data_IF_467753493664
#
_entry.id   IF_467753493664
#
_cell.length_a   1.000
_cell.length_b   1.000
_cell.length_c   1.000
_cell.angle_alpha   90.00
_cell.angle_beta   90.00
_cell.angle_gamma   90.00
#
_symmetry.space_group_name_H-M   'P 1'
#
loop_
_entity.id
_entity.type
_entity.pdbx_description
1 polymer ?
#
# COMPACT_ATOMS: atom_id res chain seq x y z
N UNK A 1 0.62 15.47 -10.93
CA UNK A 1 0.11 14.85 -9.87
C UNK A 1 0.96 15.64 -8.36
N UNK A 2 2.10 14.59 -8.05
CA UNK A 2 2.71 15.62 -6.76
C UNK A 2 3.24 16.57 -7.16
N UNK A 3 3.84 17.03 -8.07
CA UNK A 3 4.15 18.32 -8.33
C UNK A 3 3.62 19.08 -8.31
N UNK A 4 2.24 19.57 -8.33
CA UNK A 4 1.55 20.37 -7.90
C UNK A 4 1.21 20.82 -6.71
N UNK A 5 1.87 19.74 -5.72
CA UNK A 5 1.65 20.17 -4.37
C UNK A 5 1.41 21.37 -4.24
N UNK A 6 2.48 22.40 -4.56
CA UNK A 6 2.25 23.83 -3.95
C UNK A 6 1.01 24.64 -4.63
N UNK A 7 0.02 24.27 -5.42
CA UNK A 7 -1.17 24.72 -5.39
C UNK A 7 -1.82 24.82 -4.84
N UNK A 8 -1.96 23.89 -3.62
CA UNK A 8 -2.63 23.45 -2.40
C UNK A 8 -2.09 24.34 -1.15
N UNK A 9 -3.17 25.26 -0.85
CA UNK A 9 -2.52 25.71 0.52
C UNK A 9 -2.96 24.70 1.45
N UNK A 10 -2.23 25.23 2.81
CA UNK A 10 -2.58 24.41 3.91
C UNK A 10 -1.31 23.04 3.82
N UNK A 11 -0.93 22.48 2.60
CA UNK A 11 -0.19 21.36 2.80
C UNK A 11 1.21 21.22 2.46
N UNK A 12 1.90 21.21 3.38
CA UNK A 12 3.25 21.75 3.06
C UNK A 12 4.41 20.24 2.74
N UNK A 13 4.08 19.08 3.45
CA UNK A 13 4.65 17.99 2.48
C UNK A 13 3.49 16.99 2.42
N UNK A 14 4.01 15.80 1.34
CA UNK A 14 2.92 14.81 0.72
C UNK A 14 3.95 13.59 0.34
N UNK A 15 3.33 12.06 0.63
CA UNK A 15 3.82 11.23 -0.01
C UNK A 15 2.08 10.31 -0.54
N UNK A 16 2.10 10.20 -1.61
CA UNK A 16 0.96 9.25 -2.37
C UNK A 16 1.65 7.81 -2.36
N UNK A 17 0.86 6.87 -1.38
CA UNK A 17 1.38 5.16 -1.81
C UNK A 17 -0.28 4.80 -2.51
N UNK A 18 -0.03 4.48 -3.57
CA UNK A 18 -1.13 3.51 -4.64
C UNK A 18 -0.51 1.77 -4.57
N UNK A 19 -1.54 1.49 -4.30
CA UNK A 19 -1.02 -0.15 -4.69
C UNK A 19 -2.28 -1.00 -5.02
N UNK A 20 -2.45 -2.12 -5.54
CA UNK A 20 -4.12 -2.61 -5.78
C UNK A 20 -4.21 -3.19 -4.10
N UNK A 21 -4.45 -2.97 -3.07
CA UNK A 21 -5.10 -2.84 -1.79
C UNK A 21 -5.11 -1.33 -1.36
N UNK A 22 -4.65 -0.45 -1.90
CA UNK A 22 -4.73 0.93 -0.78
C UNK A 22 -4.54 2.11 -2.04
N UNK A 23 -4.90 3.19 -1.54
CA UNK A 23 -4.56 4.48 -1.89
C UNK A 23 -4.25 5.17 -0.83
N UNK A 24 -3.48 6.02 -0.38
CA UNK A 24 -3.35 6.33 0.54
C UNK A 24 -2.33 7.71 0.47
N UNK A 25 -2.50 9.18 1.00
CA UNK A 25 -2.16 10.19 1.02
C UNK A 25 -1.38 10.00 2.19
N UNK A 26 0.18 10.73 2.60
CA UNK A 26 0.62 10.71 3.96
C UNK A 26 0.86 12.49 3.82
N UNK A 27 0.48 13.08 4.46
CA UNK A 27 0.67 14.78 4.22
C UNK A 27 1.04 15.55 5.63
N UNK A 28 1.72 16.20 5.66
CA UNK A 28 1.61 17.66 6.84
C UNK A 28 1.30 18.12 6.56
N UNK A 29 0.07 19.03 6.96
CA UNK A 29 -0.87 19.86 6.92
C UNK A 29 -0.83 20.77 8.06
N UNK A 30 -1.36 22.34 8.33
CA UNK A 30 -1.12 23.70 9.45
C UNK A 30 -2.45 22.99 10.01
N UNK A 31 -3.65 22.72 9.54
CA UNK A 31 -4.72 22.42 10.71
C UNK A 31 -5.51 21.19 9.70
N UNK A 32 -5.68 20.43 10.73
CA UNK A 32 -5.91 18.66 9.71
C UNK A 32 -7.19 18.95 9.74
N UNK A 33 -8.33 19.40 10.25
CA UNK A 33 -9.54 19.72 10.59
C UNK A 33 -10.41 20.53 9.01
N UNK A 34 -9.47 22.01 8.79
CA UNK A 34 -9.00 22.92 7.65
C UNK A 34 -9.08 22.80 6.60
N UNK A 35 -8.27 21.89 6.40
CA UNK A 35 -7.45 21.51 5.88
C UNK A 35 -7.98 19.66 4.84
N UNK A 36 -8.62 18.98 5.87
CA UNK A 36 -9.00 18.13 5.04
C UNK A 36 -10.09 18.01 3.73
N UNK A 37 -10.92 18.97 3.74
CA UNK A 37 -11.34 19.46 2.06
C UNK A 37 -10.03 19.43 1.50
N UNK A 38 -9.19 19.91 1.63
CA UNK A 38 -8.04 20.50 0.20
C UNK A 38 -7.37 19.09 -0.03
N UNK A 39 -7.17 18.12 1.16
CA UNK A 39 -6.45 16.90 0.95
C UNK A 39 -7.21 16.38 0.14
N UNK A 40 -8.98 16.03 0.11
CA UNK A 40 -9.82 15.45 -0.33
C UNK A 40 -10.01 16.22 -1.98
N UNK A 41 -9.49 16.98 -1.98
CA UNK A 41 -9.73 17.61 -3.51
C UNK A 41 -8.55 17.53 -4.26
N UNK A 42 -7.29 17.23 -3.55
CA UNK A 42 -6.52 16.74 -4.08
C UNK A 42 -6.19 15.37 -4.76
N UNK A 43 -6.59 14.28 -3.74
CA UNK A 43 -6.63 12.90 -3.86
C UNK A 43 -8.01 13.02 -5.18
N UNK A 44 -8.57 13.62 -5.32
CA UNK A 44 -9.91 13.61 -6.14
C UNK A 44 -9.21 13.80 -7.69
N UNK A 45 -8.29 15.46 -8.02
CA UNK A 45 -7.42 15.60 -8.48
C UNK A 45 -6.40 14.63 -9.39
N UNK A 46 -6.26 13.64 -8.28
CA UNK A 46 -5.17 12.85 -8.51
C UNK A 46 -5.77 11.11 -9.70
N UNK A 47 -6.90 11.29 -8.89
CA UNK A 47 -7.82 9.73 -9.42
C UNK A 47 -8.78 9.92 -10.68
N UNK A 48 -8.93 11.38 -10.56
CA UNK A 48 -10.10 12.01 -11.84
C UNK A 48 -11.49 11.59 -11.67
N UNK A 49 -12.20 11.39 -10.31
CA UNK A 49 -13.33 10.98 -9.79
C UNK A 49 -14.10 11.71 -9.25
N UNK A 50 -14.95 12.11 -10.00
CA UNK A 50 -16.12 13.24 -9.44
C UNK A 50 -17.34 12.45 -8.38
N UNK A 51 -17.21 11.00 -8.04
CA UNK A 51 -18.62 10.66 -7.34
C UNK A 51 -18.21 10.97 -5.82
N UNK A 52 -18.90 10.95 -4.83
CA UNK A 52 -18.79 11.10 -3.57
C UNK A 52 -18.37 10.27 -2.74
N UNK A 53 -16.62 10.02 -2.35
CA UNK A 53 -16.19 9.12 -2.45
C UNK A 53 -15.99 9.44 -0.56
N UNK A 54 -16.82 9.93 0.25
CA UNK A 54 -16.70 10.07 1.73
C UNK A 54 -17.12 9.14 2.48
N UNK A 55 -17.51 8.11 1.87
CA UNK A 55 -18.38 6.60 2.78
C UNK A 55 -17.55 5.87 2.14
N UNK A 56 -16.05 5.95 1.48
CA UNK A 56 -14.66 4.68 1.51
C UNK A 56 -13.63 5.22 1.56
N UNK A 57 -13.57 6.78 2.47
CA UNK A 57 -12.23 7.35 2.64
C UNK A 57 -12.35 6.66 4.68
N UNK A 58 -11.12 6.51 4.94
CA UNK A 58 -11.00 6.46 6.33
C UNK A 58 -9.43 7.92 6.10
N UNK A 59 -9.09 8.30 7.19
CA UNK A 59 -8.29 9.91 7.97
C UNK A 59 -7.94 9.47 9.07
N UNK A 60 -6.67 9.55 9.35
CA UNK A 60 -5.65 9.21 10.74
C UNK A 60 -4.94 10.92 10.94
N UNK A 61 -4.96 11.11 12.44
CA UNK A 61 -3.93 12.45 12.61
C UNK A 61 -3.07 12.04 13.40
N UNK A 62 -2.02 12.47 13.69
CA UNK A 62 -1.20 12.33 14.69
C UNK A 62 -0.30 11.12 14.80
N UNK A 63 -0.65 10.54 15.80
CA UNK A 63 -0.05 9.23 16.57
C UNK A 63 -0.41 8.19 15.57
N UNK A 64 -2.05 8.19 15.65
CA UNK A 64 -3.03 7.09 14.68
C UNK A 64 -2.41 7.03 13.21
N UNK A 65 -2.04 8.09 12.94
CA UNK A 65 -1.49 8.36 11.09
C UNK A 65 0.21 7.51 11.41
N UNK A 66 0.92 7.91 12.25
CA UNK A 66 1.97 7.40 11.99
C UNK A 66 2.26 5.66 12.32
N UNK A 67 1.00 5.51 13.79
CA UNK A 67 1.08 3.79 13.77
C UNK A 67 0.36 3.37 12.79
N UNK A 68 -0.41 3.80 12.24
CA UNK A 68 -1.12 3.29 10.84
C UNK A 68 0.22 2.63 9.63
N UNK A 69 1.00 4.03 9.05
CA UNK A 69 1.93 3.56 8.45
C UNK A 69 2.94 2.64 8.72
N UNK A 70 3.38 2.66 10.52
CA UNK A 70 4.19 1.46 10.66
C UNK A 70 3.67 0.17 10.80
N UNK A 71 2.66 -0.09 10.55
CA UNK A 71 1.50 -1.59 10.77
C UNK A 71 1.77 -1.51 8.99
N UNK A 72 1.55 -0.96 8.13
CA UNK A 72 1.69 -0.87 6.67
C UNK A 72 3.02 -1.55 5.98
N UNK A 73 3.78 -0.35 6.52
CA UNK A 73 5.40 -0.94 6.26
C UNK A 73 6.06 -1.92 7.03
N UNK A 74 5.69 -2.65 7.98
CA UNK A 74 5.28 -4.33 8.85
C UNK A 74 4.75 -5.11 7.84
N UNK A 75 3.31 -5.14 7.05
CA UNK A 75 2.76 -6.06 6.55
C UNK A 75 1.92 -6.28 7.59
N UNK A 76 1.19 -5.49 8.51
CA UNK A 76 0.23 -5.90 9.36
C UNK A 76 -1.03 -5.32 9.10
N UNK A 77 -1.27 -4.75 7.92
CA UNK A 77 -2.51 -4.18 7.72
C UNK A 77 -2.53 -4.94 6.12
N UNK A 78 -2.13 -5.45 5.61
CA UNK A 78 -2.07 -5.77 4.64
C UNK A 78 -2.92 -7.02 4.21
N UNK A 79 -3.89 -7.20 3.18
CA UNK A 79 -4.84 -8.49 2.94
C UNK A 79 -3.79 -9.98 2.82
N UNK A 80 -2.92 -9.56 2.91
CA UNK A 80 -1.83 -11.05 3.11
C UNK A 80 -0.87 -10.95 4.41
N UNK A 81 -1.29 -11.13 5.50
CA UNK A 81 -0.46 -10.60 6.69
C UNK A 81 1.34 -11.01 6.08
N UNK A 82 2.19 -10.22 5.99
CA UNK A 82 3.55 -10.86 5.98
C UNK A 82 4.14 -10.93 4.55
N UNK A 83 3.04 -10.41 3.63
CA UNK A 83 3.57 -10.05 1.98
C UNK A 83 5.04 -8.94 2.13
N UNK A 84 5.52 -9.83 0.94
CA UNK A 84 6.51 -8.84 0.69
C UNK A 84 6.96 -7.71 0.19
N UNK A 85 5.80 -7.17 -0.67
CA UNK A 85 5.75 -6.31 -1.48
C UNK A 85 5.50 -4.75 -1.12
N UNK A 86 4.58 -4.62 0.04
CA UNK A 86 4.28 -3.62 0.21
C UNK A 86 5.38 -2.61 1.09
N UNK A 87 6.55 -3.56 1.64
CA UNK A 87 7.91 -2.29 2.43
C UNK A 87 8.26 -1.99 1.36
N UNK A 88 8.58 -2.66 -0.17
CA UNK A 88 9.26 -1.76 -1.65
C UNK A 88 8.42 -1.42 -2.10
N UNK A 89 6.96 -1.35 -1.91
CA UNK A 89 5.70 0.14 -2.20
C UNK A 89 6.05 1.39 -1.48
N UNK A 90 6.13 1.05 -0.47
CA UNK A 90 6.57 1.90 0.25
C UNK A 90 7.56 2.89 0.45
N UNK A 91 8.89 2.53 0.04
CA UNK A 91 10.18 2.60 -0.42
C UNK A 91 9.95 3.51 -1.75
N UNK A 92 9.73 2.52 -2.58
CA UNK A 92 9.02 3.43 -3.65
C UNK A 92 7.94 4.78 -4.07
N UNK A 93 6.68 5.09 -3.25
CA UNK A 93 6.24 5.83 -3.29
C UNK A 93 6.95 6.85 -2.34
N UNK A 94 7.81 6.81 -1.52
CA UNK A 94 9.00 7.65 -0.83
C UNK A 94 9.68 8.31 -1.61
N UNK A 95 10.54 7.54 -1.95
CA UNK A 95 11.51 7.72 -2.78
C UNK A 95 10.84 8.40 -4.43
N UNK A 96 9.66 8.59 -4.98
CA UNK A 96 9.10 8.96 -5.56
C UNK A 96 8.54 10.73 -5.23
N UNK A 97 8.11 10.56 -4.12
CA UNK A 97 7.78 11.77 -3.52
C UNK A 97 9.31 12.98 -2.99
N UNK A 98 10.11 12.10 -2.72
CA UNK A 98 12.11 12.80 -2.55
C UNK A 98 12.15 13.60 -3.52
N UNK A 99 11.56 12.32 -5.06
CA UNK A 99 12.13 12.99 -6.51
C UNK A 99 11.73 14.41 -6.35
N UNK A 100 10.13 14.49 -6.23
CA UNK A 100 9.42 15.62 -6.56
C UNK A 100 9.23 16.93 -6.08
N UNK A 101 10.43 16.54 -5.23
CA UNK A 101 10.62 17.66 -3.63
C UNK A 101 9.00 17.62 -2.72
N UNK A 102 8.22 16.91 -2.68
CA UNK A 102 7.23 17.39 -1.67
C UNK A 102 7.66 16.29 -0.45
N UNK A 103 8.33 16.58 -0.15
CA UNK A 103 8.85 15.72 1.55
C UNK A 103 10.16 16.81 2.08
N UNK A 104 10.02 17.10 3.36
CA UNK A 104 10.67 18.01 4.02
C UNK A 104 11.50 16.97 5.67
N UNK A 105 11.06 17.56 6.52
CA UNK A 105 11.79 17.14 8.12
C UNK A 105 11.07 15.98 8.07
N UNK A 106 9.45 16.41 8.41
CA UNK A 106 8.25 15.45 8.82
C UNK A 106 8.30 14.41 8.35
N UNK A 107 7.73 13.82 7.29
CA UNK A 107 8.14 12.97 6.10
C UNK A 107 9.26 12.09 6.04
N UNK A 108 10.28 12.74 5.73
CA UNK A 108 11.61 12.19 5.62
C UNK A 108 12.02 11.64 7.13
N UNK A 109 11.59 12.03 7.93
CA UNK A 109 11.97 10.96 9.44
C UNK A 109 10.81 10.51 9.56
N UNK A 110 9.36 10.18 9.15
CA UNK A 110 8.40 9.48 9.26
C UNK A 110 9.00 7.92 8.40
N UNK A 111 9.06 8.05 7.07
CA UNK A 111 9.32 7.41 6.21
C UNK A 111 10.25 6.55 6.37
N UNK A 112 11.62 7.09 6.73
CA UNK A 112 12.86 6.29 6.82
C UNK A 112 12.52 5.88 8.30
N UNK A 113 12.10 6.14 9.33
CA UNK A 113 11.52 5.04 10.50
C UNK A 113 10.87 4.20 10.16
N UNK A 114 9.43 4.32 9.82
CA UNK A 114 8.45 3.18 9.35
C UNK A 114 9.33 1.98 8.34
N UNK A 115 10.12 2.71 7.29
CA UNK A 115 11.05 1.89 6.53
C UNK A 115 12.06 0.78 7.18
N UNK A 116 12.49 1.43 8.26
CA UNK A 116 13.47 0.75 9.26
C UNK A 116 12.63 0.36 9.96
N UNK A 117 11.75 -0.07 10.74
CA UNK A 117 10.97 -0.82 11.72
C UNK A 117 10.21 -1.88 11.05
N UNK A 118 9.67 -1.96 9.39
CA UNK A 118 8.93 -3.15 8.43
C UNK A 118 10.78 -3.78 8.63
N UNK A 119 11.85 -3.69 8.17
CA UNK A 119 12.83 -4.00 7.74
C UNK A 119 13.11 -4.91 9.48
N UNK A 120 12.50 -4.45 10.21
CA UNK A 120 13.21 -5.18 11.81
C UNK A 120 12.26 -6.13 12.16
N UNK A 121 10.54 -5.54 11.95
CA UNK A 121 10.00 -6.73 12.28
C UNK A 121 10.01 -7.82 11.29
N UNK A 122 10.60 -7.64 9.81
CA UNK A 122 10.48 -8.94 8.90
C UNK A 122 11.72 -9.45 9.19
N UNK A 123 12.47 -9.12 9.91
CA UNK A 123 14.60 -9.92 10.58
C UNK A 123 13.82 -10.45 11.88
N UNK A 124 13.26 -9.84 12.78
CA UNK A 124 13.33 -9.92 14.19
C UNK A 124 12.17 -10.85 14.30
N UNK A 125 10.83 -11.43 13.65
CA UNK A 125 9.51 -11.67 13.43
C UNK A 125 9.80 -12.99 12.56
N UNK A 126 8.77 -14.27 12.85
CA UNK A 126 8.30 -14.76 11.51
C UNK A 126 7.69 -14.54 11.05
N UNK A 127 6.68 -13.55 10.90
CA UNK A 127 5.75 -12.81 10.09
C UNK A 127 5.83 -12.82 8.55
N UNK A 128 7.27 -12.83 8.18
CA UNK A 128 7.72 -13.14 6.62
C UNK A 128 7.70 -14.25 6.29
N UNK A 129 7.94 -15.10 7.40
CA UNK A 129 8.77 -16.86 7.08
C UNK A 129 7.27 -17.71 6.66
N UNK A 130 6.04 -16.91 6.62
CA UNK A 130 4.71 -17.75 6.28
C UNK A 130 4.03 -16.76 5.30
N UNK A 131 4.78 -15.29 4.31
CA UNK A 131 3.95 -15.07 3.78
C UNK A 131 3.60 -15.75 2.35
N UNK A 132 2.74 -16.31 2.51
CA UNK A 132 2.28 -16.61 1.33
C UNK A 132 1.68 -15.47 0.40
N UNK A 133 2.47 -15.47 -0.73
CA UNK A 133 1.82 -14.31 -1.96
C UNK A 133 0.45 -14.63 -1.91
N UNK A 134 -0.15 -13.48 -2.05
CA UNK A 134 -1.66 -13.38 -3.07
C UNK A 134 -2.30 -14.59 -4.10
N UNK A 135 -0.68 -15.39 -4.71
CA UNK A 135 -1.22 -16.03 -6.26
C UNK A 135 -0.84 -17.66 -5.47
N UNK A 136 -0.42 -17.50 -4.09
CA UNK A 136 -0.06 -18.67 -2.69
C UNK A 136 -1.38 -19.16 -2.78
N UNK A 137 -1.77 -17.89 -1.92
CA UNK A 137 -3.44 -17.94 -0.85
C UNK A 137 -4.12 -18.40 -2.12
N UNK A 138 -4.48 -17.89 -3.09
CA UNK A 138 -5.56 -17.81 -4.38
C UNK A 138 -5.35 -19.46 -4.48
N UNK A 139 -4.68 -20.42 -4.65
CA UNK A 139 -3.99 -21.49 -5.28
C UNK A 139 -4.83 -22.16 -4.35
N UNK A 140 -4.27 -22.32 -2.80
CA UNK A 140 -4.47 -23.18 -1.62
C UNK A 140 -6.17 -22.64 -1.46
N UNK A 141 -7.09 -21.99 -1.16
CA UNK A 141 -8.01 -21.50 -1.10
C UNK A 141 -8.71 -22.35 -2.23
N UNK A 142 -8.07 -22.20 -3.51
CA UNK A 142 -8.84 -22.78 -4.84
C UNK A 142 -9.34 -24.65 -4.32
N UNK A 143 -7.75 -25.13 -4.01
CA UNK A 143 -7.68 -26.44 -3.47
C UNK A 143 -8.76 -26.64 -1.92
N UNK A 144 -8.84 -25.99 -1.00
CA UNK A 144 -9.72 -25.98 -0.07
C UNK A 144 -11.07 -26.06 -0.52
N UNK A 145 -11.59 -25.14 -1.82
CA UNK A 145 -12.82 -25.35 -1.83
C UNK A 145 -13.31 -26.35 -2.85
N UNK A 146 -12.16 -26.87 -3.84
CA UNK A 146 -12.77 -27.92 -4.66
C UNK A 146 -11.62 -28.96 -4.86
N UNK A 147 -11.26 -29.23 -3.71
CA UNK A 147 -9.98 -30.81 -3.22
C UNK A 147 -8.98 -30.53 -4.29
N UNK A 148 -8.75 -31.94 -4.60
CA UNK A 148 -7.62 -31.71 -5.65
C UNK A 148 -7.60 -31.02 -6.56
N UNK A 149 -6.73 -30.07 -7.16
CA UNK A 149 -6.60 -29.32 -8.66
C UNK A 149 -6.16 -30.00 -10.10
N UNK A 150 -5.59 -31.32 -9.45
CA UNK A 150 -4.71 -32.24 -10.51
C UNK A 150 -5.65 -32.14 -11.84
N UNK A 151 -7.17 -32.56 -11.93
CA UNK A 151 -8.35 -32.64 -12.82
C UNK A 151 -8.57 -31.37 -12.90
N UNK A 152 -8.75 -30.20 -13.05
CA UNK A 152 -8.85 -29.30 -12.92
C UNK A 152 -8.19 -28.17 -14.17
N UNK A 153 -9.03 -27.31 -15.23
CA UNK A 153 -8.63 -26.59 -15.55
C UNK A 153 -8.51 -24.78 -15.50
N UNK A 154 -7.65 -23.90 -15.05
CA UNK A 154 -7.56 -22.46 -14.71
C UNK A 154 -6.91 -22.03 -16.25
N UNK A 155 -8.36 -20.91 -16.35
CA UNK A 155 -8.01 -19.85 -17.23
C UNK A 155 -7.52 -18.55 -16.40
N UNK A 156 -6.44 -18.44 -16.98
CA UNK A 156 -5.49 -17.00 -16.05
C UNK A 156 -6.00 -15.83 -17.17
N UNK A 157 -6.48 -14.26 -17.25
CA UNK A 157 -6.95 -13.42 -17.68
C UNK A 157 -5.44 -12.54 -17.30
N UNK A 158 -4.35 -11.87 -18.32
CA UNK A 158 -3.62 -11.40 -17.83
C UNK A 158 -2.27 -11.80 -17.80
N UNK A 159 -1.13 -10.95 -18.29
CA UNK A 159 0.78 -11.14 -18.43
C UNK A 159 1.50 -10.79 -17.36
N UNK A 160 1.07 -10.26 -16.12
CA UNK A 160 1.65 -9.68 -15.62
C UNK A 160 2.57 -10.71 -14.44
N UNK A 161 3.03 -9.97 -13.09
CA UNK A 161 3.98 -10.82 -12.50
C UNK A 161 3.12 -11.43 -11.44
N UNK A 162 1.91 -11.19 -11.11
CA UNK A 162 0.41 -12.12 -10.48
C UNK A 162 0.51 -13.27 -11.16
N UNK A 163 0.29 -13.25 -12.43
CA UNK A 163 -0.33 -14.11 -13.56
C UNK A 163 0.69 -15.13 -13.00
N UNK A 164 2.18 -14.75 -13.39
CA UNK A 164 3.16 -15.79 -13.73
C UNK A 164 3.55 -16.39 -12.33
N UNK A 165 3.37 -15.46 -11.35
CA UNK A 165 3.49 -16.35 -10.25
C UNK A 165 2.14 -17.44 -9.79
N UNK A 166 0.65 -16.96 -10.21
CA UNK A 166 -0.21 -17.69 -9.81
C UNK A 166 0.02 -18.76 -10.62
N UNK A 167 0.45 -19.06 -12.34
CA UNK A 167 0.63 -20.19 -12.80
C UNK A 167 1.55 -21.10 -12.46
N UNK A 168 2.61 -20.21 -11.79
CA UNK A 168 3.61 -21.50 -11.20
C UNK A 168 3.36 -22.04 -10.41
N UNK A 169 2.14 -21.56 -8.87
CA UNK A 169 1.88 -22.10 -7.81
C UNK A 169 0.80 -23.11 -8.29
N UNK A 170 -0.33 -22.68 -9.28
CA UNK A 170 -1.30 -23.82 -10.00
C UNK A 170 -0.28 -25.31 -10.59
N UNK A 171 1.18 -25.10 -11.15
CA UNK A 171 1.54 -26.04 -11.78
C UNK A 171 2.30 -27.14 -10.76
N UNK A 172 2.58 -26.42 -9.54
CA UNK A 172 2.89 -27.37 -8.80
C UNK A 172 1.87 -27.90 -7.89
N UNK A 173 1.46 -27.55 -7.89
CA UNK A 173 0.02 -28.43 -7.11
C UNK A 173 -0.70 -29.41 -7.69
N UNK A 174 -0.39 -29.08 -8.86
CA UNK A 174 -1.15 -30.61 -9.85
C UNK A 174 -1.65 -30.05 -11.20
#
# INVERSE_FOLDING_TARGET
GLENLNEYEGISEAVVLSTCNRSEMYAVVDDAEEDAATLKQFLFDLTGNDEDIDAYLYSFVDEECIRHLFNVASSLDSLVLGEGQILSQVKEAYAIAREAGTTSTVLNTLFHRAIATGKRVRTETRIAYNSVSVSYAAVELAEEKFGSLAASNALIFGAGKMAELTAQHLVAHG
#
